data_IF_230869710453
#
_entry.id   IF_230869710453
#
_cell.length_a   1.000
_cell.length_b   1.000
_cell.length_c   1.000
_cell.angle_alpha   90.00
_cell.angle_beta   90.00
_cell.angle_gamma   90.00
#
_symmetry.space_group_name_H-M   'P 1'
#
loop_
_entity.id
_entity.type
_entity.pdbx_description
1 polymer ?
#
# COMPACT_ATOMS: atom_id res chain seq x y z
N UNK A 1 16.69 -20.78 -4.71
CA UNK A 1 14.86 -20.86 -5.36
C UNK A 1 14.08 -19.92 -5.75
N UNK A 2 13.76 -20.22 -7.06
CA UNK A 2 13.54 -18.79 -8.01
C UNK A 2 12.24 -18.68 -7.30
N UNK A 3 12.61 -16.92 -6.95
CA UNK A 3 10.77 -15.80 -6.68
C UNK A 3 9.88 -16.51 -7.52
N UNK A 4 8.91 -16.87 -6.80
CA UNK A 4 7.51 -16.74 -7.38
C UNK A 4 7.18 -15.16 -8.24
N UNK A 5 7.32 -13.77 -7.48
CA UNK A 5 6.84 -12.39 -7.78
C UNK A 5 8.23 -12.02 -7.46
N UNK A 6 8.73 -10.71 -7.83
CA UNK A 6 9.45 -10.13 -8.14
C UNK A 6 9.21 -8.32 -8.48
N UNK A 7 8.12 -8.03 -8.94
CA UNK A 7 7.99 -6.61 -8.95
C UNK A 7 6.51 -6.39 -7.92
N UNK A 8 6.73 -5.63 -7.18
CA UNK A 8 5.69 -5.30 -6.29
C UNK A 8 5.47 -3.76 -5.82
N UNK A 9 4.14 -3.93 -6.40
CA UNK A 9 3.32 -2.02 -6.03
C UNK A 9 2.88 -2.26 -4.47
N UNK A 10 3.76 -1.26 -4.11
CA UNK A 10 3.02 -0.84 -1.90
C UNK A 10 2.74 0.18 -2.32
N UNK A 11 1.20 0.50 -1.96
CA UNK A 11 0.47 2.11 -1.82
C UNK A 11 0.54 1.54 0.02
N UNK A 12 0.93 2.92 0.11
CA UNK A 12 1.18 3.40 1.82
C UNK A 12 2.19 2.98 2.00
N UNK A 13 3.63 3.00 1.08
CA UNK A 13 4.96 2.75 1.71
C UNK A 13 5.75 3.19 1.98
N UNK A 14 5.22 4.68 2.34
CA UNK A 14 5.79 5.24 2.86
C UNK A 14 5.54 5.91 4.21
N UNK A 15 4.53 5.02 4.97
CA UNK A 15 3.43 4.86 5.96
C UNK A 15 4.89 4.21 7.08
N UNK A 16 4.08 4.28 8.24
CA UNK A 16 4.89 3.09 9.62
C UNK A 16 5.14 2.22 9.38
N UNK A 17 4.36 1.41 8.93
CA UNK A 17 4.85 0.02 8.37
C UNK A 17 5.73 -0.43 7.29
N UNK A 18 5.69 0.51 5.95
CA UNK A 18 5.87 0.39 4.99
C UNK A 18 7.52 1.15 5.06
N UNK A 19 7.74 1.77 5.68
CA UNK A 19 9.21 2.67 6.02
C UNK A 19 9.99 1.04 6.84
N UNK A 20 9.41 0.48 7.54
CA UNK A 20 10.47 -1.12 7.71
C UNK A 20 10.31 -2.16 6.74
N UNK A 21 9.17 -2.23 5.96
CA UNK A 21 9.18 -3.11 5.55
C UNK A 21 9.73 -3.29 3.79
N UNK A 22 9.38 -2.11 3.00
CA UNK A 22 10.23 -1.36 1.64
C UNK A 22 11.65 -1.94 2.10
N UNK A 23 12.45 -1.10 2.71
CA UNK A 23 14.01 -1.89 3.02
C UNK A 23 13.97 -3.32 3.23
N UNK A 24 13.04 -3.81 3.77
CA UNK A 24 13.85 -5.42 3.78
C UNK A 24 13.54 -5.84 2.88
N UNK A 25 12.11 -5.63 2.07
CA UNK A 25 12.26 -6.13 0.34
C UNK A 25 12.95 -6.29 -0.03
N UNK A 26 13.88 -4.54 -0.61
CA UNK A 26 14.80 -4.42 -1.26
C UNK A 26 15.52 -5.25 -0.79
N UNK A 27 15.92 -5.17 0.33
CA UNK A 27 17.22 -6.45 0.71
C UNK A 27 17.19 -7.60 0.42
N UNK A 28 16.03 -8.21 0.37
CA UNK A 28 15.54 -9.56 -0.07
C UNK A 28 15.35 -9.49 -1.67
N UNK A 29 15.34 -8.03 -2.49
CA UNK A 29 16.23 -8.06 -4.01
C UNK A 29 15.16 -8.23 -4.47
N UNK A 30 13.67 -7.69 -4.09
CA UNK A 30 12.46 -7.43 -4.80
C UNK A 30 12.62 -6.30 -5.10
N UNK A 31 12.32 -5.74 -6.64
CA UNK A 31 11.91 -4.35 -7.20
C UNK A 31 10.61 -4.06 -6.51
N UNK A 32 10.68 -3.02 -5.82
CA UNK A 32 9.50 -2.22 -5.36
C UNK A 32 9.41 -0.41 -5.95
N UNK A 33 7.93 -0.87 -6.13
CA UNK A 33 7.43 0.73 -6.32
C UNK A 33 6.51 0.81 -5.26
N UNK A 34 6.27 2.13 -4.87
CA UNK A 34 6.01 2.61 -3.70
C UNK A 34 5.24 3.73 -3.69
N UNK A 35 3.93 4.09 -3.70
CA UNK A 35 2.74 5.10 -3.75
C UNK A 35 2.25 5.17 -2.73
N UNK A 36 2.14 6.53 -2.63
CA UNK A 36 2.20 6.83 -1.43
C UNK A 36 1.84 8.62 -1.16
N UNK A 37 1.02 9.18 -0.67
CA UNK A 37 0.73 10.65 -0.54
C UNK A 37 1.84 11.22 0.30
N UNK A 38 2.80 11.10 1.10
CA UNK A 38 4.12 11.18 1.46
C UNK A 38 3.37 12.63 2.74
N UNK A 39 2.15 12.63 3.69
CA UNK A 39 2.35 13.22 4.39
C UNK A 39 3.58 13.37 5.11
N UNK A 40 4.27 12.64 5.68
CA UNK A 40 5.45 12.84 6.54
C UNK A 40 6.91 12.49 5.93
N UNK A 41 6.43 12.52 4.35
CA UNK A 41 8.00 12.70 3.41
C UNK A 41 8.18 11.12 3.20
N UNK A 42 9.32 10.94 2.73
CA UNK A 42 10.14 9.79 2.01
C UNK A 42 11.27 9.47 2.64
N UNK A 43 11.79 10.31 2.40
CA UNK A 43 13.42 10.89 3.01
C UNK A 43 13.88 9.45 4.32
N UNK A 44 13.75 8.21 4.94
CA UNK A 44 13.57 7.65 5.38
C UNK A 44 13.91 6.25 4.47
N UNK A 45 13.16 6.53 3.27
CA UNK A 45 13.46 5.34 2.11
C UNK A 45 15.03 5.01 1.36
N UNK A 46 15.60 4.37 1.38
CA UNK A 46 16.40 4.44 0.76
C UNK A 46 16.53 4.44 -0.86
N UNK A 47 16.10 6.21 -1.34
CA UNK A 47 15.79 6.64 -2.44
C UNK A 47 17.06 6.42 -3.56
N UNK A 48 18.04 6.04 -3.24
CA UNK A 48 19.26 5.65 -4.07
C UNK A 48 19.69 4.18 -4.37
N UNK A 49 18.85 3.66 -4.09
CA UNK A 49 18.43 2.00 -4.80
C UNK A 49 17.82 2.09 -5.80
N UNK A 50 18.71 1.13 -6.97
CA UNK A 50 18.04 1.39 -7.89
C UNK A 50 16.92 0.74 -8.28
N UNK A 51 16.75 -0.63 -7.27
CA UNK A 51 15.12 -1.12 -7.18
C UNK A 51 14.20 -0.62 -6.73
N UNK A 52 14.24 0.69 -6.24
CA UNK A 52 13.10 1.19 -5.39
C UNK A 52 12.59 2.26 -6.48
N UNK A 53 11.24 2.65 -6.74
CA UNK A 53 10.75 3.84 -7.09
C UNK A 53 9.90 4.02 -6.12
N UNK A 54 9.57 5.34 -5.99
CA UNK A 54 8.86 6.45 -5.46
C UNK A 54 8.05 7.29 -6.10
N UNK A 55 6.45 6.74 -5.92
CA UNK A 55 5.27 7.70 -6.93
C UNK A 55 4.40 8.69 -6.07
N UNK A 56 4.44 9.83 -5.40
CA UNK A 56 3.75 10.63 -4.78
C UNK A 56 2.41 10.36 -5.52
N UNK A 57 1.39 10.25 -4.54
CA UNK A 57 -0.07 10.08 -5.30
C UNK A 57 -1.42 9.60 -4.15
N UNK A 58 -2.20 9.68 -4.16
CA UNK A 58 -3.47 9.75 -3.63
C UNK A 58 -4.03 8.44 -4.11
N UNK A 59 -4.23 7.31 -3.37
CA UNK A 59 -4.87 5.93 -3.29
C UNK A 59 -6.23 6.51 -4.37
N UNK A 60 -6.81 7.30 -4.07
CA UNK A 60 -8.28 7.62 -4.71
C UNK A 60 -7.81 7.77 -6.32
N UNK A 61 -6.87 8.40 -6.62
CA UNK A 61 -6.33 8.85 -8.22
C UNK A 61 -6.30 7.64 -8.52
N UNK A 62 -7.50 6.52 -8.85
CA UNK A 62 -7.08 5.09 -9.62
C UNK A 62 -6.22 5.61 -11.23
N UNK A 63 -6.46 6.70 -11.75
CA UNK A 63 -5.69 7.14 -13.21
C UNK A 63 -4.44 7.20 -12.92
N UNK A 64 -3.90 7.86 -12.03
CA UNK A 64 -2.30 7.92 -11.74
C UNK A 64 -2.08 6.49 -11.12
N UNK A 65 -2.73 5.60 -10.39
CA UNK A 65 -2.34 4.55 -9.86
C UNK A 65 -2.90 2.94 -10.64
N UNK A 66 -3.18 2.62 -11.66
CA UNK A 66 -3.65 1.56 -12.75
C UNK A 66 -2.36 1.63 -13.44
N UNK A 67 -1.33 2.83 -13.97
CA UNK A 67 -0.62 2.37 -14.73
C UNK A 67 0.93 1.63 -14.26
N UNK A 68 0.55 2.29 -12.63
CA UNK A 68 1.53 1.73 -12.20
C UNK A 68 1.73 0.48 -11.23
N UNK A 69 0.80 -0.40 -12.27
CA UNK A 69 0.37 -1.86 -12.11
C UNK A 69 1.01 -2.87 -13.07
N UNK A 70 1.04 -1.89 -14.33
CA UNK A 70 1.37 -2.69 -15.31
C UNK A 70 2.92 -3.45 -14.80
N UNK A 71 2.48 -5.16 -15.06
CA UNK A 71 4.09 -5.86 -15.15
C UNK A 71 3.95 -6.16 -13.81
N UNK A 72 3.09 -5.57 -12.92
CA UNK A 72 2.96 -6.34 -11.28
C UNK A 72 2.52 -7.35 -11.03
N UNK A 73 3.96 -8.29 -10.13
CA UNK A 73 3.56 -9.55 -9.98
C UNK A 73 2.70 -9.32 -8.72
N UNK A 74 3.00 -8.45 -7.96
CA UNK A 74 1.76 -8.33 -6.30
C UNK A 74 1.75 -7.15 -5.88
N UNK A 75 0.72 -6.84 -5.87
CA UNK A 75 0.26 -5.74 -4.99
C UNK A 75 -0.17 -5.56 -3.42
N UNK A 76 0.64 -4.51 -2.51
CA UNK A 76 0.67 -4.53 -0.88
C UNK A 76 -0.08 -3.66 -0.71
N UNK A 77 -1.36 -3.80 -0.47
CA UNK A 77 -2.61 -2.42 0.10
C UNK A 77 -1.96 -2.17 1.49
N UNK A 78 -1.33 -0.90 2.12
CA UNK A 78 -1.35 -0.09 3.29
C UNK A 78 -1.56 1.17 3.48
N UNK A 79 -2.06 1.46 2.49
CA UNK A 79 -2.48 2.93 2.58
C UNK A 79 -3.96 2.38 3.20
N UNK A 80 -3.95 3.98 4.07
CA UNK A 80 -5.31 3.13 5.05
C UNK A 80 -4.95 4.91 6.08
N UNK A 81 -6.18 5.40 6.36
CA UNK A 81 -6.20 6.67 7.49
C UNK A 81 -6.05 5.25 8.73
N UNK A 82 -5.11 4.87 9.42
CA UNK A 82 -5.41 4.20 10.36
C UNK A 82 -5.36 4.71 12.00
N UNK A 83 -6.21 4.03 12.77
CA UNK A 83 -6.84 4.03 14.28
C UNK A 83 -8.27 5.16 14.49
N UNK A 84 -8.47 4.90 15.50
CA UNK A 84 -9.85 5.43 15.59
C UNK A 84 -10.34 6.98 15.72
N UNK A 85 -9.21 7.23 16.27
CA UNK A 85 -8.95 9.13 16.62
C UNK A 85 -8.49 9.78 15.40
N UNK A 86 -8.00 9.23 14.53
CA UNK A 86 -7.67 9.55 13.33
C UNK A 86 -9.17 9.78 11.85
N UNK A 87 -9.05 8.87 12.38
CA UNK A 87 -10.81 8.46 11.75
C UNK A 87 -12.25 9.43 12.06
N UNK A 88 -12.26 9.41 13.41
CA UNK A 88 -13.08 10.49 13.60
C UNK A 88 -12.94 12.15 13.64
N UNK A 89 -11.65 12.37 13.60
CA UNK A 89 -11.39 13.65 12.69
C UNK A 89 -12.30 13.77 11.77
N UNK A 90 -12.01 13.14 10.60
CA UNK A 90 -12.62 13.44 9.52
C UNK A 90 -13.33 11.85 8.61
N UNK A 91 -14.54 11.62 9.50
CA UNK A 91 -15.54 10.33 8.83
C UNK A 91 -15.40 10.31 7.04
N UNK A 92 -15.35 11.53 6.29
CA UNK A 92 -15.67 11.51 4.94
C UNK A 92 -14.33 11.00 4.74
N UNK A 93 -13.04 11.93 4.70
CA UNK A 93 -12.15 11.57 4.44
C UNK A 93 -11.61 10.05 4.06
N UNK A 94 -12.03 9.67 5.92
CA UNK A 94 -11.26 8.38 6.46
C UNK A 94 -11.99 7.39 5.31
N UNK A 95 -13.12 7.59 5.02
CA UNK A 95 -14.77 6.48 4.34
C UNK A 95 -13.84 6.51 2.98
N UNK A 96 -13.54 7.40 2.26
CA UNK A 96 -13.35 7.56 0.99
C UNK A 96 -11.78 6.95 0.44
N UNK A 97 -10.89 7.42 2.01
CA UNK A 97 -9.75 6.70 1.65
C UNK A 97 -9.49 5.11 1.99
N UNK A 98 -9.94 4.60 2.91
CA UNK A 98 -10.58 3.02 3.08
C UNK A 98 -11.17 2.22 2.78
N UNK A 99 -12.44 3.02 2.24
CA UNK A 99 -13.31 2.10 1.85
C UNK A 99 -13.61 2.01 0.38
N UNK A 100 -14.22 3.34 -0.40
CA UNK A 100 -14.43 3.69 -1.48
C UNK A 100 -13.24 3.72 -2.14
N UNK A 101 -12.19 4.00 -2.64
CA UNK A 101 -10.83 3.57 -3.16
C UNK A 101 -10.64 2.13 -3.24
N UNK A 102 -11.00 0.99 -2.30
CA UNK A 102 -10.33 -0.16 -2.24
C UNK A 102 -11.27 -0.89 -3.53
N UNK A 103 -12.34 -0.81 -3.97
CA UNK A 103 -12.96 -1.72 -4.95
C UNK A 103 -12.34 -1.72 -6.68
N UNK A 104 -11.92 -0.04 -6.58
CA UNK A 104 -11.38 0.57 -7.93
C UNK A 104 -10.27 -0.14 -7.82
N UNK A 105 -9.22 -0.40 -7.05
CA UNK A 105 -7.57 -0.19 -6.82
C UNK A 105 -8.01 -1.71 -7.20
N UNK A 106 -8.54 -2.53 -6.69
CA UNK A 106 -8.67 -4.20 -6.61
C UNK A 106 -8.81 -4.36 -8.36
N UNK A 107 -9.67 -3.76 -8.83
CA UNK A 107 -10.45 -3.96 -10.20
C UNK A 107 -9.38 -3.85 -11.35
N UNK A 108 -8.30 -2.72 -10.97
CA UNK A 108 -7.11 -2.18 -11.53
C UNK A 108 -6.16 -2.92 -11.72
N UNK A 109 -6.24 -3.56 -10.20
CA UNK A 109 -4.91 -4.75 -10.10
C UNK A 109 -5.06 -6.17 -11.07
N UNK A 110 -6.68 -6.45 -10.94
CA UNK A 110 -7.19 -7.90 -11.64
C UNK A 110 -6.65 -7.25 -13.49
N UNK A 111 -7.03 -6.28 -13.24
CA UNK A 111 -7.36 -5.84 -15.26
C UNK A 111 -5.72 -6.04 -15.78
N UNK A 112 -4.58 -5.73 -14.79
CA UNK A 112 -3.42 -5.18 -15.12
C UNK A 112 -2.83 -6.87 -14.81
N UNK A 113 -3.91 -8.05 -14.65
CA UNK A 113 -2.88 -9.29 -14.47
C UNK A 113 -1.85 -9.36 -12.89
N UNK A 114 -2.55 -8.46 -12.15
CA UNK A 114 -1.64 -8.93 -11.04
C UNK A 114 -2.11 -10.13 -10.46
N UNK A 115 -1.16 -11.15 -9.93
CA UNK A 115 -1.15 -12.56 -9.28
C UNK A 115 -1.42 -12.74 -7.78
N UNK A 116 -1.24 -11.59 -7.31
CA UNK A 116 -1.17 -11.82 -5.37
C UNK A 116 -1.71 -10.38 -4.95
N UNK A 117 -3.22 -10.37 -4.94
CA UNK A 117 -2.90 -8.73 -4.03
C UNK A 117 -3.16 -9.06 -2.27
N UNK A 118 -2.57 -8.32 -1.44
CA UNK A 118 -2.37 -8.01 0.20
C UNK A 118 -3.02 -7.29 0.69
N UNK A 119 -3.93 -7.54 1.51
CA UNK A 119 -4.97 -6.08 2.17
C UNK A 119 -4.17 -6.30 3.39
N UNK A 120 -3.84 -5.44 4.14
CA UNK A 120 -3.55 -5.29 5.20
C UNK A 120 -4.36 -4.68 6.36
N UNK A 121 -5.87 -5.80 6.59
CA UNK A 121 -6.86 -5.45 7.32
C UNK A 121 -6.56 -4.51 8.93
N UNK A 122 -7.78 -4.81 9.32
CA UNK A 122 -7.87 -4.13 10.50
C UNK A 122 -8.49 -4.95 11.88
N UNK A 123 -7.23 -5.28 12.81
CA UNK A 123 -7.83 -6.01 14.08
C UNK A 123 -9.07 -5.64 14.55
N UNK A 124 -9.68 -4.28 14.50
CA UNK A 124 -10.47 -3.57 15.06
C UNK A 124 -11.97 -4.23 14.66
N UNK A 125 -11.78 -5.29 13.30
CA UNK A 125 -13.01 -5.60 12.86
C UNK A 125 -13.36 -6.74 14.16
N UNK A 126 -12.45 -7.23 15.03
CA UNK A 126 -13.00 -8.21 16.23
C UNK A 126 -13.66 -7.57 16.96
N UNK A 127 -13.81 -6.26 17.38
CA UNK A 127 -14.54 -5.79 18.52
C UNK A 127 -13.73 -6.00 20.03
N UNK A 128 -14.52 -5.39 20.90
CA UNK A 128 -14.13 -5.78 22.38
C UNK A 128 -14.96 -7.14 22.81
N UNK A 129 -13.80 -8.39 23.14
CA UNK A 129 -14.29 -9.86 23.96
C UNK A 129 -14.67 -9.61 25.02
N UNK A 130 -15.71 -9.62 25.80
CA UNK A 130 -16.14 -10.08 27.34
C UNK A 130 -15.41 -11.72 27.95
N UNK A 131 -15.33 -12.05 26.65
CA UNK A 131 -14.24 -13.36 26.92
C UNK A 131 -12.76 -13.43 26.71
N UNK A 132 -11.82 -13.59 27.13
CA UNK A 132 -10.29 -14.66 27.02
C UNK A 132 -10.78 -15.03 25.95
#
# INVERSE_FOLDING_TARGET
MKRKFNKVLVTGGAGYCGSVLVPQMLDLGYNVTVYDIQYYGSDFLPLDNPDLTVVKGDVRDIEKLEPLMTDVDAVLHLACISNDASFELDEKLSTTVNLDAFEPIVIAAKKAGVKRFIFASSSSVYGISEKP
#
